data_IF_673064405304
#
_entry.id   IF_673064405304
#
_cell.length_a   1.000
_cell.length_b   1.000
_cell.length_c   1.000
_cell.angle_alpha   90.00
_cell.angle_beta   90.00
_cell.angle_gamma   90.00
#
_symmetry.space_group_name_H-M   'P 1'
#
loop_
_entity.id
_entity.type
_entity.pdbx_description
1 polymer ?
#
# COMPACT_ATOMS: atom_id res chain seq x y z
N UNK A 1 -20.95 0.17 -9.11
CA UNK A 1 -20.37 -0.80 -8.12
C UNK A 1 -20.81 0.10 -6.70
N UNK A 2 -20.71 -0.20 -5.68
CA UNK A 2 -20.17 -0.11 -4.47
C UNK A 2 -19.38 1.10 -3.87
N UNK A 3 -19.52 2.04 -2.76
CA UNK A 3 -18.98 3.43 -2.91
C UNK A 3 -18.09 3.08 -1.43
N UNK A 4 -16.96 2.02 -1.81
CA UNK A 4 -16.35 1.39 -0.84
C UNK A 4 -14.84 2.07 -0.67
N UNK A 5 -14.30 3.06 -1.75
CA UNK A 5 -13.56 3.57 -1.36
C UNK A 5 -13.80 5.01 -0.78
N UNK A 6 -12.18 5.45 -0.29
CA UNK A 6 -12.17 6.47 -0.04
C UNK A 6 -13.49 7.65 -0.77
N UNK A 7 -13.31 8.34 0.37
CA UNK A 7 -14.26 9.66 0.03
C UNK A 7 -15.83 9.24 -0.36
N UNK A 8 -16.25 8.01 -0.29
CA UNK A 8 -17.55 7.29 -0.99
C UNK A 8 -17.60 6.50 -2.44
N UNK A 9 -16.76 6.86 -2.71
CA UNK A 9 -16.33 6.44 -4.74
C UNK A 9 -16.34 5.00 -4.95
N UNK A 10 -17.08 4.76 -5.86
CA UNK A 10 -17.02 2.72 -6.61
C UNK A 10 -16.68 3.26 -7.86
N UNK A 11 -17.17 1.99 -8.23
CA UNK A 11 -17.44 1.32 -9.58
C UNK A 11 -16.06 1.47 -10.38
N UNK A 12 -15.51 1.30 -11.78
CA UNK A 12 -14.72 0.45 -12.67
C UNK A 12 -13.53 1.67 -12.78
N UNK A 13 -14.28 3.20 -12.69
CA UNK A 13 -13.59 4.25 -12.65
C UNK A 13 -13.00 4.56 -11.61
N UNK A 14 -13.06 3.72 -10.33
CA UNK A 14 -12.34 4.10 -9.48
C UNK A 14 -10.88 3.46 -9.63
N UNK A 15 -10.60 2.31 -10.59
CA UNK A 15 -10.10 1.10 -10.57
C UNK A 15 -9.14 1.69 -11.67
N UNK A 16 -9.56 2.55 -12.60
CA UNK A 16 -8.65 3.42 -14.18
C UNK A 16 -8.35 4.49 -13.72
N UNK A 17 -8.68 5.44 -12.56
CA UNK A 17 -8.07 6.65 -12.08
C UNK A 17 -6.88 6.75 -11.82
N UNK A 18 -6.23 8.14 -11.23
CA UNK A 18 -5.23 8.43 -10.85
C UNK A 18 -4.42 7.13 -9.97
N UNK A 19 -5.60 6.91 -8.77
CA UNK A 19 -4.87 5.97 -7.60
C UNK A 19 -5.17 4.43 -8.14
N UNK A 20 -5.84 4.53 -8.79
CA UNK A 20 -5.88 2.73 -9.27
C UNK A 20 -4.65 1.94 -9.17
N UNK A 21 -3.44 1.99 -9.98
CA UNK A 21 -1.95 1.61 -9.13
C UNK A 21 -1.79 1.28 -7.54
N UNK A 22 -2.24 1.99 -6.67
CA UNK A 22 -2.12 1.91 -5.59
C UNK A 22 -3.19 0.71 -4.95
N UNK A 23 -4.19 0.53 -5.69
CA UNK A 23 -5.01 -1.28 -5.25
C UNK A 23 -4.64 -1.55 -5.97
N UNK A 24 -4.08 -1.76 -6.32
CA UNK A 24 -3.14 -2.70 -7.38
C UNK A 24 -1.97 -3.25 -6.37
N UNK A 25 -0.92 -1.82 -5.97
CA UNK A 25 -0.36 -2.20 -5.11
C UNK A 25 -0.48 -3.20 -3.86
N UNK A 26 -1.88 -2.45 -3.20
CA UNK A 26 -2.29 -3.82 -2.28
C UNK A 26 -2.29 -5.03 -1.96
N UNK A 27 -3.15 -5.38 -3.31
CA UNK A 27 -2.91 -6.86 -3.42
C UNK A 27 -1.17 -7.46 -3.64
N UNK A 28 -0.41 -6.48 -4.35
CA UNK A 28 1.19 -7.00 -4.10
C UNK A 28 1.61 -7.05 -2.85
N UNK A 29 1.51 -6.03 -2.14
CA UNK A 29 1.55 -5.47 -0.37
C UNK A 29 1.44 -6.75 0.09
N UNK A 30 0.13 -7.49 0.18
CA UNK A 30 -0.62 -8.72 0.78
C UNK A 30 0.20 -9.74 0.47
N UNK A 31 0.55 -9.84 -1.10
CA UNK A 31 0.86 -11.42 -1.27
C UNK A 31 2.94 -11.64 -0.72
N UNK A 32 2.97 -10.07 -0.77
CA UNK A 32 4.44 -10.07 -0.29
C UNK A 32 4.61 -10.46 0.77
N UNK A 33 3.51 -9.77 1.50
CA UNK A 33 3.47 -10.31 3.54
C UNK A 33 3.45 -11.50 3.54
N UNK A 34 2.31 -12.68 2.73
CA UNK A 34 1.61 -13.96 2.79
C UNK A 34 2.70 -14.50 2.46
N UNK A 35 3.10 -14.34 1.37
CA UNK A 35 4.72 -15.00 0.81
C UNK A 35 5.59 -15.01 1.40
N UNK A 36 6.34 -14.13 2.72
CA UNK A 36 7.72 -13.82 3.21
C UNK A 36 7.34 -14.87 4.15
N UNK A 37 5.74 -14.66 4.55
CA UNK A 37 5.06 -15.35 6.55
C UNK A 37 5.21 -16.63 5.91
N UNK A 38 4.68 -17.32 4.83
CA UNK A 38 4.79 -18.73 4.29
C UNK A 38 6.44 -19.36 4.67
N UNK A 39 7.01 -18.74 3.96
CA UNK A 39 8.76 -19.24 3.75
C UNK A 39 9.78 -18.66 4.82
N UNK A 40 9.21 -17.43 5.53
CA UNK A 40 10.30 -17.32 6.85
C UNK A 40 9.75 -17.40 8.16
N UNK A 41 8.33 -17.74 8.48
CA UNK A 41 7.45 -18.05 9.32
C UNK A 41 6.92 -16.50 9.90
N UNK A 42 5.90 -16.51 10.80
CA UNK A 42 5.27 -15.70 11.76
C UNK A 42 5.79 -14.54 12.46
N UNK A 43 7.03 -14.24 12.18
CA UNK A 43 8.09 -13.33 13.31
C UNK A 43 7.74 -12.14 13.17
N UNK A 44 7.98 -11.48 14.05
CA UNK A 44 7.37 -10.29 14.14
C UNK A 44 8.45 -9.42 13.05
N UNK A 45 9.82 -9.86 13.06
CA UNK A 45 10.91 -9.17 12.09
C UNK A 45 10.24 -9.39 10.49
N UNK A 46 10.02 -10.86 10.35
CA UNK A 46 9.41 -10.87 8.98
C UNK A 46 8.39 -9.98 8.26
N UNK A 47 6.92 -10.25 9.55
CA UNK A 47 6.24 -9.34 9.07
C UNK A 47 6.31 -7.26 8.90
N UNK A 48 7.27 -6.88 9.48
CA UNK A 48 8.12 -5.65 9.50
C UNK A 48 8.73 -5.29 8.22
N UNK A 49 9.47 -6.57 7.83
CA UNK A 49 10.54 -6.23 6.91
C UNK A 49 9.63 -6.36 5.59
N UNK A 50 8.74 -7.84 5.41
CA UNK A 50 7.58 -8.12 4.80
C UNK A 50 7.22 -6.79 3.54
N UNK A 51 6.61 -6.47 5.13
CA UNK A 51 5.54 -5.32 5.13
C UNK A 51 6.21 -3.65 4.40
N UNK A 52 6.94 -3.26 5.31
CA UNK A 52 7.95 -2.47 4.35
C UNK A 52 8.52 -2.62 3.18
N UNK A 53 8.68 -3.37 2.28
CA UNK A 53 9.19 -4.30 0.75
C UNK A 53 7.81 -4.49 0.53
N UNK A 54 6.49 -4.00 0.94
CA UNK A 54 5.16 -4.37 0.29
C UNK A 54 4.87 -3.20 -0.01
N UNK A 55 5.37 -2.36 1.05
CA UNK A 55 4.83 -0.63 0.96
C UNK A 55 5.91 -0.16 -0.23
N UNK A 56 6.81 -0.54 -0.57
CA UNK A 56 8.04 0.22 -1.39
C UNK A 56 7.19 -0.20 -2.87
N UNK A 57 7.07 -1.28 -2.81
CA UNK A 57 6.57 -2.10 -4.13
C UNK A 57 5.65 -1.28 -4.47
N UNK A 58 4.27 -0.94 -3.13
CA UNK A 58 2.81 -0.25 -3.48
C UNK A 58 3.05 1.31 -3.94
N UNK A 59 4.18 1.81 -3.22
CA UNK A 59 4.46 2.74 -4.04
C UNK A 59 5.02 3.04 -5.51
N UNK A 60 6.25 1.92 -5.34
CA UNK A 60 6.59 2.08 -6.75
C UNK A 60 5.68 2.21 -8.14
N UNK A 61 4.92 0.91 -8.14
CA UNK A 61 3.84 0.81 -8.73
C UNK A 61 2.46 1.54 -8.53
N UNK A 62 2.41 2.07 -7.59
CA UNK A 62 0.78 3.10 -7.51
C UNK A 62 1.55 4.77 -8.23
N UNK A 63 2.69 4.50 -7.75
CA UNK A 63 3.41 6.15 -8.71
C UNK A 63 4.06 6.25 -9.90
N UNK A 64 4.00 4.96 -10.90
CA UNK A 64 4.21 4.68 -11.90
C UNK A 64 2.73 4.57 -12.72
N UNK A 65 1.87 4.49 -11.65
CA UNK A 65 0.52 4.45 -12.72
C UNK A 65 0.14 5.62 -12.41
N UNK A 66 0.38 6.21 -11.73
CA UNK A 66 -0.24 8.01 -11.34
C UNK A 66 0.70 8.83 -12.57
N UNK A 67 1.65 8.46 -12.88
CA UNK A 67 1.93 9.35 -13.98
C UNK A 67 2.07 8.97 -15.16
N UNK A 68 1.60 7.91 -15.41
CA UNK A 68 1.17 7.06 -16.85
C UNK A 68 -0.18 8.21 -16.83
N UNK A 69 -0.90 7.45 -16.05
CA UNK A 69 -2.47 8.54 -15.93
C UNK A 69 -2.29 9.52 -16.16
N UNK A 70 -1.55 10.42 -15.10
CA UNK A 70 -1.92 12.04 -15.23
C UNK A 70 -1.09 12.54 -16.47
N UNK A 71 -0.39 12.30 -17.03
CA UNK A 71 0.41 12.70 -18.08
C UNK A 71 -0.31 12.78 -19.44
N UNK A 72 -1.47 11.64 -19.36
CA UNK A 72 -2.46 11.74 -20.77
C UNK A 72 -3.22 13.06 -20.30
N UNK A 73 -3.62 13.58 -19.45
CA UNK A 73 -4.03 15.39 -18.93
C UNK A 73 -3.35 16.05 -19.12
N UNK A 74 -2.06 16.20 -19.02
CA UNK A 74 -1.07 17.23 -18.97
C UNK A 74 0.66 17.26 -18.38
N UNK A 75 1.08 17.99 -18.50
CA UNK A 75 2.80 17.56 -18.29
C UNK A 75 2.96 17.46 -16.95
N UNK A 76 3.05 16.78 -15.54
CA UNK A 76 4.16 16.67 -14.61
C UNK A 76 5.22 16.06 -14.68
N UNK A 77 5.88 16.43 -13.37
CA UNK A 77 7.43 16.27 -13.10
C UNK A 77 7.14 15.13 -12.10
N UNK A 78 8.39 14.42 -12.34
CA UNK A 78 8.62 13.11 -11.55
C UNK A 78 8.73 13.55 -10.25
N UNK A 79 9.37 15.04 -9.58
CA UNK A 79 9.72 15.55 -8.19
C UNK A 79 8.01 15.82 -7.91
N UNK A 80 7.12 16.57 -8.61
CA UNK A 80 6.00 16.38 -8.49
C UNK A 80 4.58 15.52 -7.56
N UNK A 81 4.99 14.48 -8.78
CA UNK A 81 4.28 13.16 -8.20
C UNK A 81 4.90 12.58 -7.63
N UNK A 82 5.73 12.34 -6.95
CA UNK A 82 6.66 11.90 -6.30
C UNK A 82 6.55 12.64 -4.46
N UNK A 83 6.04 13.87 -4.65
CA UNK A 83 5.79 14.73 -3.39
C UNK A 83 4.37 14.99 -3.19
N UNK A 84 3.51 14.42 -3.88
CA UNK A 84 2.26 13.78 -4.20
C UNK A 84 1.77 12.52 -3.61
N UNK A 85 2.91 11.64 -4.00
CA UNK A 85 2.61 10.28 -4.01
C UNK A 85 3.33 9.39 -2.97
N UNK A 86 4.23 10.28 -2.27
CA UNK A 86 4.93 9.57 -1.24
C UNK A 86 4.80 9.90 0.13
N UNK A 87 5.53 11.41 -0.24
CA UNK A 87 5.92 12.21 0.90
C UNK A 87 4.79 12.42 1.98
N UNK A 88 3.40 12.78 1.88
CA UNK A 88 2.36 12.57 2.91
C UNK A 88 1.76 11.35 3.19
N UNK A 89 2.00 10.66 2.60
CA UNK A 89 2.10 9.12 2.93
C UNK A 89 2.70 8.34 3.67
N UNK A 90 4.20 8.48 3.50
CA UNK A 90 5.28 8.00 4.51
C UNK A 90 5.16 7.90 6.05
N UNK A 91 4.86 8.86 6.55
CA UNK A 91 4.43 9.42 7.97
C UNK A 91 3.16 8.72 8.74
N UNK A 92 2.14 8.78 7.97
CA UNK A 92 1.01 7.82 8.09
C UNK A 92 1.45 6.28 7.83
N UNK A 93 1.97 6.02 6.94
CA UNK A 93 2.41 4.52 6.83
C UNK A 93 3.07 4.37 7.91
N UNK A 94 4.29 4.75 8.01
CA UNK A 94 4.84 4.42 9.32
C UNK A 94 4.34 4.46 10.11
N UNK A 95 3.13 4.85 10.64
CA UNK A 95 2.71 4.85 12.39
C UNK A 95 1.41 3.74 12.12
N UNK A 96 1.09 3.34 10.46
CA UNK A 96 0.02 2.61 10.06
C UNK A 96 0.91 1.14 10.73
N UNK A 97 2.12 0.89 10.58
CA UNK A 97 2.78 0.03 10.50
C UNK A 97 3.41 -0.30 12.20
N UNK A 98 3.41 0.77 12.84
CA UNK A 98 3.99 0.52 14.25
C UNK A 98 2.57 0.24 14.72
N UNK A 99 0.92 1.00 14.43
CA UNK A 99 0.63 0.39 15.27
C UNK A 99 0.20 -1.28 15.15
N UNK A 100 0.15 -1.63 13.40
CA UNK A 100 -0.08 -3.08 13.47
C UNK A 100 1.02 -4.19 13.95
N UNK A 101 1.95 -3.71 14.20
CA UNK A 101 3.00 -4.62 14.89
C UNK A 101 2.79 -4.46 15.93
N UNK A 102 2.09 -4.14 16.76
CA UNK A 102 1.81 -3.59 18.25
C UNK A 102 0.75 -4.83 18.02
N UNK A 103 -0.29 -4.32 17.29
CA UNK A 103 -1.41 -4.74 17.45
C UNK A 103 -1.54 -6.76 17.19
N UNK A 104 -0.67 -6.83 16.19
CA UNK A 104 -0.50 -8.24 16.23
C UNK A 104 0.46 -8.86 17.21
N UNK A 105 0.82 -8.63 17.70
CA UNK A 105 2.27 -9.10 18.89
C UNK A 105 0.57 -9.40 19.97
N UNK A 106 0.44 -8.36 20.55
CA UNK A 106 -1.04 -8.73 21.27
C UNK A 106 -2.00 -9.57 21.09
N UNK A 107 -2.43 -9.73 19.57
CA UNK A 107 -3.60 -10.57 19.55
C UNK A 107 -2.80 -12.05 18.91
N UNK A 108 -2.14 -12.14 18.47
CA UNK A 108 -1.19 -13.43 18.34
C UNK A 108 -0.92 -14.34 19.47
N UNK A 109 -1.07 -13.43 20.74
CA UNK A 109 -1.14 -14.29 22.10
C UNK A 109 -2.04 -14.46 22.43
N UNK A 110 -3.09 -14.00 21.96
CA UNK A 110 -4.98 -14.25 22.63
C UNK A 110 -5.49 -15.27 21.50
N UNK A 111 -5.26 -15.03 20.74
CA UNK A 111 -5.56 -15.84 19.54
C UNK A 111 -4.55 -16.48 18.85
N UNK A 112 -3.56 -17.70 18.96
CA UNK A 112 -3.01 -18.48 17.80
C UNK A 112 -3.47 -18.35 16.65
N UNK A 113 -2.79 -18.57 15.89
CA UNK A 113 -2.88 -18.84 14.69
C UNK A 113 -2.63 -20.09 14.03
#
# INVERSE_FOLDING_TARGET
GAPVFAGFRGGFASLLGTTGGYLVGFVLLTLIITFAQAHWGQGQWVFVLSAAVGLLVCYAFGTAWFLIVYTRTGAITLGVVLAKCVLPFLLPDAVKLALATLLRARLYRRIPA
#
